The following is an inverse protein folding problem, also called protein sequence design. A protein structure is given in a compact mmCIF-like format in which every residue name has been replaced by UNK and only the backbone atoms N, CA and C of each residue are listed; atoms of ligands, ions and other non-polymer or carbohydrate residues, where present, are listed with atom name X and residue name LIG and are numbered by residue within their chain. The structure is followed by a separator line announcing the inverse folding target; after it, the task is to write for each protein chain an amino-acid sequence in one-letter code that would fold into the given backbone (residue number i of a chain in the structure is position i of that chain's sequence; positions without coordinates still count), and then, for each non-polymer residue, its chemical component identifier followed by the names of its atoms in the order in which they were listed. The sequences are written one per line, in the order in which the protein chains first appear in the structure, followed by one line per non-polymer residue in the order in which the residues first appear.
data_IF_226987150935
#
_entry.id   IF_226987150935
#
_cell.length_a   1.000
_cell.length_b   1.000
_cell.length_c   1.000
_cell.angle_alpha   90.00
_cell.angle_beta   90.00
_cell.angle_gamma   90.00
#
_symmetry.space_group_name_H-M   'P 1'
#
loop_
_entity.id
_entity.type
_entity.pdbx_description
1 polymer ?
#
# COMPACT_ATOMS: atom_id res chain seq x y z
N UNK A 1 34.90 33.41 -31.97
CA UNK A 1 34.94 32.43 -32.01
C UNK A 1 35.51 31.85 -30.81
N UNK A 2 34.89 31.13 -29.70
CA UNK A 2 35.93 30.85 -29.03
C UNK A 2 34.93 29.93 -28.04
N UNK A 3 34.67 28.45 -28.83
CA UNK A 3 33.66 27.49 -28.01
C UNK A 3 34.70 27.12 -26.76
N UNK A 4 34.07 26.55 -25.72
CA UNK A 4 34.87 26.11 -24.62
C UNK A 4 33.70 25.03 -24.41
N UNK A 5 34.86 23.59 -24.91
CA UNK A 5 34.29 22.64 -24.63
C UNK A 5 34.40 21.97 -23.30
N UNK A 6 33.83 21.72 -22.28
CA UNK A 6 33.44 21.46 -21.32
C UNK A 6 33.90 19.73 -21.29
N UNK A 7 35.12 19.08 -20.86
CA UNK A 7 35.51 18.03 -21.16
C UNK A 7 35.33 16.97 -20.05
N UNK A 8 34.22 16.57 -19.86
CA UNK A 8 34.13 15.45 -18.51
C UNK A 8 35.46 14.80 -18.35
N UNK A 9 35.67 14.71 -16.86
CA UNK A 9 36.25 13.70 -16.06
C UNK A 9 36.36 12.17 -16.89
N UNK A 10 37.23 11.74 -17.24
CA UNK A 10 36.95 9.92 -17.48
C UNK A 10 36.83 9.83 -15.92
N UNK A 11 36.09 8.76 -16.06
CA UNK A 11 35.75 7.69 -14.19
C UNK A 11 36.92 7.56 -13.75
N UNK A 12 37.76 7.52 -13.19
CA UNK A 12 39.11 6.30 -12.51
C UNK A 12 38.26 5.11 -12.65
N UNK A 13 39.25 3.81 -12.88
CA UNK A 13 39.29 2.60 -13.18
C UNK A 13 38.83 1.75 -11.34
N UNK A 14 38.62 1.98 -10.35
CA UNK A 14 38.06 1.69 -9.40
C UNK A 14 36.77 2.26 -8.90
N UNK A 15 36.08 2.01 -9.11
CA UNK A 15 34.58 1.95 -9.08
C UNK A 15 33.85 0.45 -8.89
N UNK A 16 34.38 -0.44 -8.33
CA UNK A 16 34.02 -1.59 -8.30
C UNK A 16 32.53 -1.46 -7.60
N UNK A 17 31.47 -1.11 -9.04
CA UNK A 17 30.23 -0.89 -8.66
C UNK A 17 29.78 -2.11 -8.08
N UNK A 18 29.15 -2.35 -7.14
CA UNK A 18 27.95 -3.36 -6.69
C UNK A 18 27.15 -3.16 -7.49
N UNK A 19 26.63 -4.12 -8.09
CA UNK A 19 25.20 -4.33 -8.89
C UNK A 19 24.38 -3.44 -8.17
N UNK A 20 23.54 -2.05 -8.91
CA UNK A 20 22.53 -1.66 -8.73
C UNK A 20 21.11 -2.63 -8.40
N UNK A 21 20.92 -2.90 -7.05
CA UNK A 21 20.31 -3.55 -6.77
C UNK A 21 18.77 -4.08 -7.70
N UNK A 22 18.57 -4.50 -8.80
CA UNK A 22 18.50 -4.73 -9.54
C UNK A 22 16.36 -5.36 -8.89
N UNK A 23 16.58 -5.52 -7.76
CA UNK A 23 15.19 -6.39 -7.52
C UNK A 23 15.63 -6.41 -5.77
N UNK A 24 15.23 -5.21 -5.40
CA UNK A 24 15.07 -4.94 -4.00
C UNK A 24 14.00 -5.76 -3.33
N UNK A 25 13.52 -6.68 -3.40
CA UNK A 25 12.11 -7.23 -3.25
C UNK A 25 12.38 -8.36 -2.16
N UNK A 26 11.44 -7.96 -0.78
CA UNK A 26 11.88 -8.62 -0.12
C UNK A 26 10.55 -9.56 0.63
N UNK A 27 10.34 -10.54 0.63
CA UNK A 27 8.98 -11.34 0.96
C UNK A 27 8.89 -11.80 2.52
N UNK A 28 8.22 -12.04 3.11
CA UNK A 28 7.87 -12.54 4.43
C UNK A 28 6.51 -13.09 4.92
N UNK A 29 6.53 -14.14 5.46
CA UNK A 29 5.21 -15.17 5.76
C UNK A 29 5.32 -15.18 7.13
N UNK A 30 3.67 -15.18 7.89
CA UNK A 30 3.66 -15.55 9.16
C UNK A 30 2.53 -16.84 9.15
N UNK A 31 2.42 -17.01 10.23
CA UNK A 31 1.13 -18.29 10.23
C UNK A 31 0.60 -17.94 11.63
N UNK A 32 -0.81 -18.03 12.01
CA UNK A 32 -0.90 -18.84 13.59
C UNK A 32 -2.36 -19.73 13.59
N UNK A 33 -2.27 -20.05 14.59
CA UNK A 33 -3.54 -21.16 14.69
C UNK A 33 -4.48 -20.10 15.48
N UNK A 34 -5.52 -20.45 15.24
CA UNK A 34 -6.51 -19.71 15.73
C UNK A 34 -7.79 -20.83 16.24
N UNK A 35 -8.33 -20.81 17.37
CA UNK A 35 -9.21 -21.65 17.70
C UNK A 35 -10.35 -21.30 17.63
N UNK A 36 -11.00 -21.27 16.22
CA UNK A 36 -12.40 -20.91 15.77
C UNK A 36 -12.54 -21.42 14.39
N UNK A 37 -13.96 -22.21 14.56
CA UNK A 37 -14.39 -22.08 12.78
C UNK A 37 -13.85 -21.28 11.60
N UNK A 38 -13.03 -21.72 11.23
CA UNK A 38 -12.59 -20.95 9.74
C UNK A 38 -13.73 -20.04 9.33
N UNK A 39 -14.67 -20.55 8.92
CA UNK A 39 -15.56 -19.73 8.20
C UNK A 39 -16.05 -18.47 9.31
N UNK A 40 -15.97 -18.15 10.45
CA UNK A 40 -16.00 -17.43 11.39
C UNK A 40 -14.75 -16.20 11.27
N UNK A 41 -13.56 -16.89 11.32
CA UNK A 41 -12.45 -16.19 10.64
C UNK A 41 -12.88 -15.60 9.72
N UNK A 42 -12.95 -15.91 8.64
CA UNK A 42 -12.61 -15.61 6.98
C UNK A 42 -13.92 -14.58 7.47
N UNK A 43 -15.14 -14.60 7.95
CA UNK A 43 -16.19 -13.39 7.50
C UNK A 43 -15.95 -12.28 8.45
N UNK A 44 -14.90 -11.92 9.21
CA UNK A 44 -14.19 -11.19 10.46
C UNK A 44 -12.82 -10.74 9.47
N UNK A 45 -12.10 -11.52 8.97
CA UNK A 45 -10.87 -10.85 7.78
C UNK A 45 -11.69 -10.24 6.71
N UNK A 46 -12.43 -10.28 5.75
CA UNK A 46 -13.25 -9.78 4.78
C UNK A 46 -14.20 -8.73 5.10
N UNK A 47 -14.77 -8.29 6.35
CA UNK A 47 -15.37 -7.23 7.04
C UNK A 47 -14.57 -5.93 7.14
N UNK A 48 -14.70 -5.45 5.87
CA UNK A 48 -13.39 -4.15 5.88
C UNK A 48 -13.65 -2.68 6.97
N UNK A 49 -15.32 -2.64 7.23
CA UNK A 49 -15.51 -1.95 8.13
C UNK A 49 -15.29 -2.14 9.55
N UNK A 50 -15.45 -3.33 10.06
CA UNK A 50 -15.04 -3.81 11.47
C UNK A 50 -13.08 -4.20 11.46
N UNK A 51 -12.68 -4.54 10.38
CA UNK A 51 -10.90 -4.53 10.39
C UNK A 51 -10.55 -3.65 11.93
N UNK A 52 -10.32 -2.57 11.75
CA UNK A 52 -9.66 -1.90 13.25
C UNK A 52 -10.65 -2.60 14.19
N UNK A 53 -11.26 -3.38 14.55
CA UNK A 53 -11.65 -4.09 16.04
C UNK A 53 -10.96 -4.76 15.98
N UNK A 54 -10.29 -5.49 15.69
CA UNK A 54 -9.05 -6.59 15.91
C UNK A 54 -7.60 -6.04 15.50
N UNK A 55 -7.12 -5.22 14.03
CA UNK A 55 -6.27 -4.74 13.76
C UNK A 55 -5.54 -3.02 14.72
N UNK A 56 -4.84 -3.17 15.63
CA UNK A 56 -4.74 -2.16 16.19
C UNK A 56 -4.09 -0.73 15.36
N UNK A 57 -3.61 -1.04 14.54
CA UNK A 57 -2.68 -0.31 13.52
C UNK A 57 -3.94 0.41 12.69
N UNK A 58 -4.67 -0.11 12.25
CA UNK A 58 -5.93 0.36 11.28
C UNK A 58 -6.84 1.47 12.07
N UNK A 59 -7.56 1.96 11.70
CA UNK A 59 -8.74 2.93 12.35
C UNK A 59 -9.89 2.94 11.50
N UNK A 60 -9.73 2.63 9.85
CA UNK A 60 -10.58 2.59 9.11
C UNK A 60 -10.18 1.49 7.90
N UNK A 61 -10.55 1.13 7.04
CA UNK A 61 -10.72 0.41 5.81
C UNK A 61 -12.28 0.59 5.08
N UNK A 62 -11.88 0.91 3.95
CA UNK A 62 -13.23 1.48 3.06
C UNK A 62 -12.91 1.56 1.94
N UNK A 63 -14.28 0.67 1.31
CA UNK A 63 -14.50 0.58 -0.43
C UNK A 63 -14.35 1.83 -0.73
N UNK A 64 -13.64 2.12 -2.01
CA UNK A 64 -13.99 3.62 -2.83
C UNK A 64 -13.81 3.17 -4.11
N UNK A 65 -14.44 3.91 -4.98
CA UNK A 65 -14.63 4.62 -6.40
C UNK A 65 -12.81 4.63 -6.46
N UNK A 66 -12.34 4.80 -7.99
CA UNK A 66 -11.65 4.68 -8.65
C UNK A 66 -10.98 6.56 -8.36
N UNK A 67 -12.20 7.46 -8.16
CA UNK A 67 -12.04 8.81 -7.60
C UNK A 67 -11.50 9.50 -6.33
N UNK A 68 -11.56 7.91 -5.28
CA UNK A 68 -11.48 7.60 -4.27
C UNK A 68 -12.63 8.44 -2.69
N UNK A 69 -13.67 8.47 -3.71
CA UNK A 69 -14.98 8.11 -2.73
C UNK A 69 -15.54 7.34 -2.33
N UNK A 70 -15.51 7.51 -0.99
CA UNK A 70 -16.76 6.22 -0.35
C UNK A 70 -17.52 5.64 -0.93
N UNK A 71 -18.03 3.75 -1.43
CA UNK A 71 -18.87 3.54 -1.80
C UNK A 71 -19.85 3.36 -1.05
N UNK A 72 -21.15 3.04 -1.14
CA UNK A 72 -22.24 3.16 0.16
C UNK A 72 -21.91 1.45 0.44
N UNK A 73 -21.70 0.67 -1.00
CA UNK A 73 -21.65 -0.88 -0.77
C UNK A 73 -19.96 -0.92 -0.65
N UNK A 74 -19.71 -1.68 1.04
CA UNK A 74 -18.53 -1.84 1.55
C UNK A 74 -18.13 -3.73 1.16
N UNK A 75 -18.69 -4.14 0.24
CA UNK A 75 -18.52 -5.46 0.20
C UNK A 75 -17.01 -5.27 -0.40
N UNK A 76 -15.96 -6.33 -0.22
CA UNK A 76 -15.04 -6.82 -1.15
C UNK A 76 -14.87 -7.60 -1.80
N UNK A 77 -14.54 -6.84 -3.13
CA UNK A 77 -14.92 -7.21 -4.34
C UNK A 77 -13.93 -7.64 -5.12
N UNK A 78 -13.11 -8.20 -6.46
CA UNK A 78 -12.10 -8.27 -6.72
C UNK A 78 -11.87 -7.06 -8.02
N UNK A 79 -11.26 -6.38 -8.30
CA UNK A 79 -11.22 -5.52 -8.51
C UNK A 79 -11.46 -3.65 -8.11
N UNK A 80 -12.22 -4.07 -6.90
CA UNK A 80 -12.40 -2.86 -6.22
C UNK A 80 -11.41 -1.91 -5.05
N UNK A 81 -10.89 -1.07 -5.13
CA UNK A 81 -10.18 -0.10 -4.71
C UNK A 81 -10.55 0.00 -3.30
N UNK A 82 -9.81 0.27 -2.03
CA UNK A 82 -9.97 0.75 -0.51
C UNK A 82 -9.13 0.96 -0.21
N UNK A 83 -9.13 2.32 0.70
CA UNK A 83 -8.33 2.86 1.37
C UNK A 83 -8.03 2.23 2.68
N UNK A 84 -6.84 2.31 3.52
CA UNK A 84 -6.79 1.78 5.33
C UNK A 84 -6.09 3.28 5.62
N UNK A 85 -7.13 3.53 6.62
CA UNK A 85 -6.48 4.90 7.83
C UNK A 85 -5.61 3.90 8.42
N UNK A 86 -3.93 4.53 8.87
CA UNK A 86 -3.67 3.73 9.92
C UNK A 86 -2.60 4.77 10.79
N UNK A 87 -1.98 4.24 11.71
CA UNK A 87 -1.87 4.54 12.50
C UNK A 87 -0.31 3.96 13.32
N UNK A 88 1.14 4.60 12.80
CA UNK A 88 2.25 3.71 13.50
C UNK A 88 3.16 4.79 14.04
N UNK A 89 3.29 4.50 15.40
CA UNK A 89 2.61 3.52 16.37
C UNK A 89 1.02 3.60 16.06
N UNK A 90 0.91 2.30 17.12
CA UNK A 90 -0.82 2.22 17.20
C UNK A 90 -1.25 3.56 18.13
N UNK A 91 -2.39 3.96 17.88
CA UNK A 91 -2.95 4.92 18.78
C UNK A 91 -3.96 5.30 18.44
N UNK A 92 -4.64 5.85 19.30
CA UNK A 92 -6.51 6.21 18.82
C UNK A 92 -6.74 7.62 18.31
N UNK A 93 -5.52 8.26 17.86
CA UNK A 93 -5.58 9.49 17.45
C UNK A 93 -5.80 9.52 15.63
N UNK A 94 -6.28 10.41 15.09
CA UNK A 94 -6.50 10.73 14.26
C UNK A 94 -5.79 10.06 13.10
N UNK A 95 -6.17 9.23 12.32
CA UNK A 95 -5.27 8.50 11.36
C UNK A 95 -3.78 9.18 10.81
N UNK A 96 -2.94 9.07 10.85
CA UNK A 96 -1.74 9.71 10.10
C UNK A 96 -1.21 9.29 8.57
N UNK A 97 -1.78 8.16 8.25
CA UNK A 97 -1.12 8.12 7.30
C UNK A 97 -2.35 6.96 6.76
N UNK A 98 -2.64 7.02 5.22
CA UNK A 98 -3.72 6.11 4.50
C UNK A 98 -3.13 5.38 3.44
N UNK A 99 -3.25 4.21 2.78
CA UNK A 99 -2.85 3.37 1.64
C UNK A 99 -3.78 2.97 1.04
N UNK A 100 -3.92 2.94 -0.47
CA UNK A 100 -4.51 2.65 -1.28
C UNK A 100 -4.69 1.33 -1.81
N UNK A 101 -5.31 -0.09 -1.68
CA UNK A 101 -5.07 -1.03 -2.25
C UNK A 101 -6.12 -1.55 -3.35
N UNK A 102 -5.80 -2.51 -4.53
CA UNK A 102 -6.73 -3.15 -5.11
C UNK A 102 -6.63 -4.47 -4.84
N UNK A 103 -8.32 -4.67 -4.54
CA UNK A 103 -8.01 -6.59 -4.33
C UNK A 103 -7.94 -7.27 -5.76
N UNK A 104 -6.78 -8.20 -5.73
CA UNK A 104 -5.95 -8.90 -6.82
C UNK A 104 -7.18 -10.31 -6.64
N UNK A 105 -7.39 -10.59 -5.58
CA UNK A 105 -7.87 -12.11 -5.18
C UNK A 105 -9.06 -12.28 -4.19
N UNK A 106 -9.93 -13.01 -4.58
CA UNK A 106 -11.52 -13.27 -3.22
C UNK A 106 -11.64 -14.42 -3.80
N UNK A 107 -11.65 -15.91 -3.04
CA UNK A 107 -11.96 -16.93 -3.04
C UNK A 107 -12.07 -17.33 -1.90
N UNK A 108 -13.69 -17.71 -1.75
CA UNK A 108 -14.46 -17.90 -0.37
C UNK A 108 -13.96 -19.72 -0.25
N UNK A 109 -14.44 -20.15 -1.34
CA UNK A 109 -14.16 -21.57 -1.16
C UNK A 109 -12.40 -22.45 -0.38
N UNK A 110 -11.88 -21.29 -0.92
CA UNK A 110 -10.53 -21.49 0.00
C UNK A 110 -9.57 -20.60 0.65
N UNK A 111 -11.10 -19.60 1.05
CA UNK A 111 -10.75 -18.53 2.48
C UNK A 111 -9.00 -17.33 1.92
N UNK A 112 -9.01 -17.34 1.24
CA UNK A 112 -8.13 -16.88 0.86
C UNK A 112 -8.42 -15.12 -0.17
N UNK A 113 -7.66 -14.13 0.60
CA UNK A 113 -7.67 -12.57 -0.48
C UNK A 113 -6.23 -12.37 -0.62
N UNK A 114 -6.05 -11.28 -1.22
CA UNK A 114 -4.90 -10.72 -1.71
C UNK A 114 -5.03 -9.35 -2.37
N UNK A 115 -4.29 -8.27 -1.95
CA UNK A 115 -4.20 -6.84 -2.75
C UNK A 115 -2.90 -6.81 -2.98
N UNK A 116 -2.98 -5.77 -3.98
CA UNK A 116 -2.03 -5.16 -3.99
C UNK A 116 -1.99 -3.75 -4.15
N UNK A 117 -1.40 -2.84 -3.46
CA UNK A 117 -0.99 -1.31 -3.58
C UNK A 117 -1.02 -1.06 -5.14
N UNK A 118 -1.60 -0.31 -5.63
CA UNK A 118 -1.66 -0.09 -7.30
C UNK A 118 -0.42 0.92 -7.06
N UNK A 119 0.07 1.07 -8.11
CA UNK A 119 1.35 2.26 -8.68
C UNK A 119 0.31 3.80 -8.31
N UNK A 120 0.80 4.95 -7.99
CA UNK A 120 0.35 6.08 -7.40
C UNK A 120 -0.29 6.51 -8.55
N UNK A 121 -1.65 6.79 -8.33
CA UNK A 121 -2.81 6.96 -9.91
C UNK A 121 -2.41 8.60 -10.06
N UNK A 122 -1.07 8.58 -11.08
CA UNK A 122 -0.59 9.72 -11.71
C UNK A 122 -0.13 10.37 -10.23
N UNK A 123 1.26 11.50 -11.21
CA UNK A 123 1.72 12.89 -10.05
C UNK A 123 0.63 13.53 -10.18
N UNK A 124 0.32 13.46 -8.41
CA UNK A 124 -0.50 14.62 -7.82
C UNK A 124 -0.97 14.33 -6.52
N UNK A 125 -0.99 13.08 -5.73
CA UNK A 125 -1.76 12.86 -4.82
C UNK A 125 -0.06 12.83 -3.92
N UNK A 126 0.29 13.64 -3.14
CA UNK A 126 1.31 13.75 -2.06
C UNK A 126 0.66 13.71 -0.96
N UNK A 127 0.16 12.94 -0.01
CA UNK A 127 -0.03 12.83 0.69
C UNK A 127 -0.23 14.39 2.12
N UNK A 128 1.09 14.99 1.59
CA UNK A 128 1.65 16.02 2.42
C UNK A 128 0.75 16.98 1.96
N UNK A 129 0.01 18.14 3.11
CA UNK A 129 -0.38 19.34 3.20
C UNK A 129 0.54 19.81 3.79
N UNK A 130 1.66 20.31 2.21
CA UNK A 130 3.04 21.17 2.92
C UNK A 130 4.03 21.38 2.22
N UNK A 131 4.19 20.59 1.10
CA UNK A 131 5.43 20.84 -0.09
C UNK A 131 4.30 20.75 -1.11
N UNK A 132 4.57 22.06 -1.68
CA UNK A 132 4.84 22.85 -3.39
C UNK A 132 5.87 22.14 -3.92
N UNK A 133 5.31 21.20 -5.06
CA UNK A 133 5.90 20.47 -6.30
C UNK A 133 5.71 22.08 -7.44
N UNK A 134 6.96 22.57 -7.38
CA UNK A 134 7.41 24.00 -8.49
C UNK A 134 7.37 23.12 -10.03
N UNK A 135 7.01 23.59 -10.91
CA UNK A 135 7.00 23.03 -12.16
C UNK A 135 8.46 22.83 -12.70
#
# INVERSE_FOLDING_TARGET
MSTRVCSRPLPSPRAKLTPLAASGVFSVGASILIDAPREKVWQILIDLPSYGKWNPFTRSMTVVSKSGSSLDDQTLVVGRLFISAVNIPPGMTPPRMSGTSLVTTLEHDNFRSAWVTPPAFGRGLCPWSGGRCSR
#
